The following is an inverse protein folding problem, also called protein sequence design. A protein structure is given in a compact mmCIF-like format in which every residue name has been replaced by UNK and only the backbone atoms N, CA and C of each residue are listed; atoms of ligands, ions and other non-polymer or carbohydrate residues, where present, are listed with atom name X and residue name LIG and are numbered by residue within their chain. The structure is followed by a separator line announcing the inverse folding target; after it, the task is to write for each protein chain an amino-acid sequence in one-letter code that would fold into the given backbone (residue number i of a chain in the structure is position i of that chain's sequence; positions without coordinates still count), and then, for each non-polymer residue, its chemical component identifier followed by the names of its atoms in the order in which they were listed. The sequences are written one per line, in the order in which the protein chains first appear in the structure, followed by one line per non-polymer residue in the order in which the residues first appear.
data_IF_766344057656
#
_entry.id   IF_766344057656
#
_cell.length_a   1.000
_cell.length_b   1.000
_cell.length_c   1.000
_cell.angle_alpha   90.00
_cell.angle_beta   90.00
_cell.angle_gamma   90.00
#
_symmetry.space_group_name_H-M   'P 1'
#
loop_
_entity.id
_entity.type
_entity.pdbx_description
1 polymer ?
#
# COMPACT_ATOMS: atom_id res chain seq x y z
N UNK A 1 -17.46 6.57 23.58
CA UNK A 1 -17.42 7.80 22.61
C UNK A 1 -17.75 7.04 21.51
N UNK A 2 -18.74 7.63 20.90
CA UNK A 2 -19.74 8.09 19.48
C UNK A 2 -18.70 8.62 18.29
N UNK A 3 -17.89 7.79 17.42
CA UNK A 3 -17.61 8.61 16.49
C UNK A 3 -15.65 8.96 16.10
N UNK A 4 -15.04 7.91 16.37
CA UNK A 4 -14.05 7.31 15.98
C UNK A 4 -13.74 6.25 14.94
N UNK A 5 -14.06 7.04 13.84
CA UNK A 5 -14.05 5.46 12.64
C UNK A 5 -12.82 5.27 12.46
N UNK A 6 -12.33 3.96 12.88
CA UNK A 6 -10.90 3.58 12.91
C UNK A 6 -10.98 2.43 11.83
N UNK A 7 -12.05 2.44 10.83
CA UNK A 7 -11.97 1.91 9.12
C UNK A 7 -11.18 2.10 7.92
N UNK A 8 -10.80 3.21 8.30
CA UNK A 8 -9.75 3.96 6.98
C UNK A 8 -8.17 3.36 7.98
N UNK A 9 -8.13 2.49 7.41
CA UNK A 9 -6.79 1.72 7.53
C UNK A 9 -6.22 1.91 5.99
N UNK A 10 -5.13 3.12 5.94
CA UNK A 10 -4.17 3.54 4.87
C UNK A 10 -3.17 2.43 4.91
N UNK A 11 -3.13 1.15 4.59
CA UNK A 11 -2.30 0.40 4.62
C UNK A 11 -2.25 0.62 3.25
N UNK A 12 -0.71 1.23 2.38
CA UNK A 12 -0.20 1.00 1.21
C UNK A 12 -0.79 0.31 0.30
N UNK A 13 -1.94 -0.37 -0.08
CA UNK A 13 -2.16 -1.26 -1.21
C UNK A 13 -2.80 -0.88 -2.17
N UNK A 14 -1.63 -0.77 -3.03
CA UNK A 14 -1.32 -0.60 -4.36
C UNK A 14 -2.87 -1.13 -5.09
N UNK A 15 -3.54 -0.24 -6.11
CA UNK A 15 -5.09 -0.32 -6.41
C UNK A 15 -4.45 -0.93 -7.58
N UNK A 16 -5.08 -2.20 -8.19
CA UNK A 16 -5.41 -2.56 -8.94
C UNK A 16 -4.88 -2.16 -10.23
N UNK A 17 -6.39 -1.08 -10.45
CA UNK A 17 -6.11 -0.35 -11.84
C UNK A 17 -4.70 0.31 -12.18
N UNK A 18 -4.43 0.72 -10.86
CA UNK A 18 -2.64 1.38 -11.06
C UNK A 18 -1.94 0.43 -11.72
N UNK A 19 -1.78 -0.76 -11.08
CA UNK A 19 -1.31 -1.78 -11.61
C UNK A 19 -1.12 -2.21 -12.98
N UNK A 20 -2.60 -2.76 -13.41
CA UNK A 20 -3.08 -2.87 -15.02
C UNK A 20 -2.39 -1.45 -15.77
N UNK A 21 -3.15 -0.48 -15.26
CA UNK A 21 -2.32 1.41 -15.67
C UNK A 21 -0.44 0.83 -16.29
N UNK A 22 0.06 0.91 -15.61
CA UNK A 22 1.81 0.37 -15.40
C UNK A 22 2.18 0.01 -16.42
N UNK A 23 1.29 -1.51 -16.13
CA UNK A 23 1.56 -2.50 -17.51
C UNK A 23 1.09 -2.48 -18.80
N UNK A 24 0.27 -1.61 -18.59
CA UNK A 24 -0.33 -1.10 -19.94
C UNK A 24 0.76 -0.85 -20.76
N UNK A 25 1.53 0.62 -19.98
CA UNK A 25 2.35 1.71 -20.58
C UNK A 25 3.42 0.63 -20.63
N UNK A 26 3.81 -0.14 -19.96
CA UNK A 26 5.10 -0.92 -20.14
C UNK A 26 4.98 -1.68 -21.51
N UNK A 27 4.14 -2.34 -21.36
CA UNK A 27 3.74 -3.37 -22.76
C UNK A 27 3.61 -2.30 -23.96
N UNK A 28 3.14 -1.38 -23.74
CA UNK A 28 3.22 0.01 -25.31
C UNK A 28 4.37 0.08 -25.72
N UNK A 29 5.38 0.50 -24.84
CA UNK A 29 6.59 0.66 -24.82
C UNK A 29 7.63 -0.61 -24.84
N UNK A 30 7.23 -1.53 -25.02
CA UNK A 30 8.17 -2.92 -25.07
C UNK A 30 8.85 -3.00 -23.75
N UNK A 31 8.97 -2.57 -22.16
CA UNK A 31 9.63 -2.07 -21.57
C UNK A 31 9.54 -3.70 -21.31
N UNK A 32 10.94 -4.56 -20.59
CA UNK A 32 10.72 -5.14 -19.76
C UNK A 32 10.41 -5.17 -18.17
N UNK A 33 9.91 -5.66 -17.52
CA UNK A 33 9.16 -5.62 -16.31
C UNK A 33 9.90 -6.77 -15.45
N UNK A 34 10.53 -6.25 -14.06
CA UNK A 34 11.10 -7.02 -13.25
C UNK A 34 10.08 -6.84 -11.83
N UNK A 35 9.98 -8.53 -11.42
CA UNK A 35 9.06 -8.26 -9.95
C UNK A 35 10.23 -8.31 -8.68
N UNK A 36 10.15 -7.18 -8.11
CA UNK A 36 10.54 -7.33 -7.05
C UNK A 36 9.64 -7.80 -5.74
N UNK A 37 9.80 -8.67 -4.88
CA UNK A 37 9.24 -8.88 -3.57
C UNK A 37 10.18 -8.26 -2.44
N UNK A 38 9.22 -7.33 -1.66
CA UNK A 38 10.00 -6.83 -0.39
C UNK A 38 9.24 -7.13 1.01
N UNK A 39 10.31 -8.10 1.59
CA UNK A 39 9.98 -8.73 2.18
C UNK A 39 8.93 -7.98 3.73
N UNK A 40 9.24 -6.60 3.53
CA UNK A 40 9.25 -5.56 5.19
C UNK A 40 8.69 -3.69 4.44
N UNK A 41 8.07 -4.13 2.99
CA UNK A 41 7.21 -3.02 2.48
C UNK A 41 6.36 -2.30 3.09
N UNK A 42 5.62 -2.76 4.17
CA UNK A 42 4.52 -2.42 4.97
C UNK A 42 5.20 -1.95 6.34
N UNK A 43 6.69 -2.10 6.90
CA UNK A 43 7.42 -1.46 8.27
C UNK A 43 8.30 -0.82 8.00
N UNK A 44 8.54 -0.34 6.25
CA UNK A 44 9.81 0.95 6.36
C UNK A 44 8.46 2.06 5.64
N UNK A 45 7.64 1.94 5.53
CA UNK A 45 7.05 4.01 5.58
C UNK A 45 7.13 4.41 6.51
N UNK A 46 7.47 5.42 6.36
CA UNK A 46 7.90 6.89 7.59
C UNK A 46 6.47 7.27 7.79
N UNK A 47 5.49 6.80 9.13
CA UNK A 47 4.49 7.27 9.43
C UNK A 47 4.58 8.42 9.93
N UNK A 48 4.35 9.50 9.48
CA UNK A 48 3.89 11.07 9.85
C UNK A 48 2.64 11.28 11.01
N UNK A 49 1.63 9.98 10.51
CA UNK A 49 0.53 10.09 11.71
C UNK A 49 0.55 8.93 12.75
N UNK A 50 -0.19 9.78 13.76
CA UNK A 50 -0.15 8.80 15.01
C UNK A 50 -1.14 7.74 15.15
N UNK A 51 -0.91 6.61 15.05
CA UNK A 51 -1.36 5.58 15.05
C UNK A 51 -1.90 5.35 16.40
N UNK A 52 -3.26 5.22 17.21
CA UNK A 52 -3.70 4.56 18.67
C UNK A 52 -3.71 3.53 18.13
N UNK A 53 -3.43 1.78 19.01
CA UNK A 53 -3.82 0.81 19.26
C UNK A 53 -3.65 0.19 20.24
N UNK A 54 -4.67 -0.47 20.71
CA UNK A 54 -5.11 -1.05 21.43
C UNK A 54 -4.36 -2.77 21.69
N UNK A 55 -3.30 -2.94 22.80
CA UNK A 55 -2.57 -4.43 22.92
C UNK A 55 -3.63 -5.34 23.36
N UNK A 56 -3.59 -6.32 23.03
CA UNK A 56 -4.03 -7.73 23.12
C UNK A 56 -3.61 -8.13 24.84
N UNK A 57 -4.80 -8.58 25.73
CA UNK A 57 -4.58 -9.27 26.85
C UNK A 57 -3.00 -9.86 26.82
#
# INVERSE_FOLDING_TARGET
VAGVDYSETFASVAKMTSIRLTLAIAAANRWEVHQMDVKSAFLHGDLEEEIYMEQPP
#
